data_IF_227652547336
#
_entry.id   IF_227652547336
#
_cell.length_a   1.000
_cell.length_b   1.000
_cell.length_c   1.000
_cell.angle_alpha   90.00
_cell.angle_beta   90.00
_cell.angle_gamma   90.00
#
_symmetry.space_group_name_H-M   'P 1'
#
loop_
_entity.id
_entity.type
_entity.pdbx_description
1 polymer ?
#
# COMPACT_ATOMS: atom_id res chain seq x y z
N UNK A 1 -10.45 9.20 20.52
CA UNK A 1 -9.20 10.36 21.22
C UNK A 1 -7.87 9.25 20.31
N UNK A 2 -6.92 10.22 20.21
CA UNK A 2 -6.32 9.89 19.20
C UNK A 2 -5.37 9.03 20.27
N UNK A 3 -4.23 7.77 19.97
CA UNK A 3 -3.34 7.18 21.06
C UNK A 3 -2.44 7.69 20.87
N UNK A 4 -1.68 8.03 22.22
CA UNK A 4 -0.65 8.11 22.63
C UNK A 4 0.79 7.97 21.44
N UNK A 5 0.81 7.06 20.61
CA UNK A 5 1.94 6.29 19.84
C UNK A 5 1.26 7.37 18.36
N UNK A 6 0.21 7.04 18.06
CA UNK A 6 -0.34 7.47 17.00
C UNK A 6 0.17 9.24 16.74
N UNK A 7 -0.28 9.85 18.14
CA UNK A 7 0.29 11.35 18.36
C UNK A 7 1.80 11.61 17.91
N UNK A 8 2.30 10.74 18.91
CA UNK A 8 4.09 10.68 18.61
C UNK A 8 4.20 10.56 17.40
N UNK A 9 3.36 9.62 16.51
CA UNK A 9 3.90 9.27 15.00
C UNK A 9 3.41 10.51 14.22
N UNK A 10 2.49 10.99 14.19
CA UNK A 10 1.97 12.07 13.67
C UNK A 10 2.49 13.33 14.21
N UNK A 11 3.02 13.75 15.55
CA UNK A 11 3.89 15.23 15.66
C UNK A 11 5.64 15.05 15.21
N UNK A 12 5.72 13.49 15.35
CA UNK A 12 7.28 13.55 14.75
C UNK A 12 7.08 13.91 12.67
N UNK A 13 6.13 13.57 12.14
CA UNK A 13 5.87 14.04 11.22
C UNK A 13 5.56 15.65 10.42
N UNK A 14 5.25 16.33 11.28
CA UNK A 14 3.74 17.24 11.73
C UNK A 14 4.75 18.86 11.76
N UNK A 15 6.48 18.43 11.99
CA UNK A 15 6.85 19.81 12.55
C UNK A 15 7.88 20.88 11.64
N UNK A 16 7.49 20.47 10.09
CA UNK A 16 8.30 21.66 9.04
C UNK A 16 7.25 21.39 7.97
N UNK A 17 7.87 22.71 6.88
CA UNK A 17 6.89 22.87 5.77
C UNK A 17 7.16 21.29 4.79
N UNK A 18 5.47 21.29 4.26
CA UNK A 18 5.31 19.97 3.60
C UNK A 18 5.37 20.75 2.19
N UNK A 19 5.25 19.87 1.05
CA UNK A 19 4.89 19.77 -0.28
C UNK A 19 3.74 20.09 -0.61
N UNK A 20 3.20 21.21 -1.07
CA UNK A 20 2.01 21.67 -1.31
C UNK A 20 1.13 20.47 -2.20
N UNK A 21 1.42 20.12 -3.19
CA UNK A 21 0.90 18.71 -3.81
C UNK A 21 0.41 17.31 -2.59
N UNK A 22 1.44 17.26 -1.82
CA UNK A 22 1.58 16.25 -0.63
C UNK A 22 0.33 16.91 0.17
N UNK A 23 0.16 18.27 1.06
CA UNK A 23 -0.90 18.61 1.76
C UNK A 23 -2.41 18.96 1.35
N UNK A 24 -2.33 18.80 -0.49
CA UNK A 24 -4.09 18.43 -0.86
C UNK A 24 -4.01 17.38 -1.27
N UNK A 25 -2.97 16.33 -1.22
CA UNK A 25 -3.59 15.06 -1.45
C UNK A 25 -3.68 14.38 0.14
N UNK A 26 -3.23 14.68 0.98
CA UNK A 26 -3.41 14.53 2.93
C UNK A 26 -4.96 15.14 3.25
N UNK A 27 -5.30 16.27 2.76
CA UNK A 27 -6.37 16.95 2.88
C UNK A 27 -7.56 16.36 1.86
N UNK A 28 -7.22 15.20 1.58
CA UNK A 28 -8.24 14.61 0.36
C UNK A 28 -9.17 14.96 -0.67
N UNK A 29 -8.56 16.07 -1.21
CA UNK A 29 -8.84 16.73 -2.45
C UNK A 29 -8.57 15.77 -3.48
N UNK A 30 -7.54 15.47 -3.84
CA UNK A 30 -6.91 14.68 -4.92
C UNK A 30 -5.58 14.02 -5.18
N UNK A 31 -5.04 13.26 -5.83
CA UNK A 31 -3.75 12.75 -5.95
C UNK A 31 -2.99 13.51 -6.19
N UNK A 32 -1.82 13.47 -5.82
CA UNK A 32 -0.34 14.30 -6.10
C UNK A 32 -0.12 14.86 -7.22
N UNK A 33 -0.52 14.25 -8.19
CA UNK A 33 -0.44 14.38 -9.59
C UNK A 33 -1.29 15.22 -9.84
N UNK A 34 -2.60 15.12 -9.70
CA UNK A 34 -3.72 16.18 -9.74
C UNK A 34 -3.80 17.49 -9.01
N UNK A 35 -3.37 17.24 -7.76
CA UNK A 35 -2.64 18.49 -7.25
C UNK A 35 -1.23 19.13 -8.33
N UNK A 36 -0.28 19.06 -8.56
CA UNK A 36 0.51 19.39 -9.22
C UNK A 36 -0.30 20.33 -10.65
N UNK A 37 -1.28 19.86 -10.93
CA UNK A 37 -1.91 20.11 -12.41
C UNK A 37 -2.71 21.24 -11.94
N UNK A 38 -3.44 21.33 -10.72
CA UNK A 38 -4.30 22.49 -10.13
C UNK A 38 -3.19 23.56 -9.93
N UNK A 39 -2.17 22.95 -9.41
CA UNK A 39 -1.35 24.32 -8.89
C UNK A 39 -0.53 25.01 -10.21
N UNK A 40 -0.52 24.22 -11.55
CA UNK A 40 0.08 24.95 -12.65
C UNK A 40 -0.86 25.54 -13.40
N UNK A 41 -1.88 25.01 -13.00
CA UNK A 41 -3.75 25.77 -13.40
C UNK A 41 -3.74 27.37 -12.73
N UNK A 42 -3.25 27.64 -11.70
CA UNK A 42 -3.17 28.80 -10.97
C UNK A 42 -4.63 28.55 -10.10
N UNK A 43 -4.91 27.54 -10.01
CA UNK A 43 -6.30 27.27 -9.26
C UNK A 43 -6.14 27.19 -7.79
N UNK A 44 -4.64 27.26 -7.16
CA UNK A 44 -4.53 27.03 -5.36
C UNK A 44 -3.73 28.27 -5.04
N UNK A 45 -3.92 28.74 -4.30
CA UNK A 45 -3.70 29.63 -3.42
C UNK A 45 -3.09 29.44 -2.31
N UNK A 46 -1.91 29.85 -1.48
CA UNK A 46 -1.25 29.87 -0.42
C UNK A 46 -1.45 31.62 0.33
N UNK A 47 -1.74 31.53 1.48
CA UNK A 47 -2.00 32.69 2.06
C UNK A 47 -2.57 34.27 1.25
N UNK A 48 -3.92 34.02 0.25
CA UNK A 48 -4.05 34.52 -0.66
C UNK A 48 -3.06 34.52 -1.73
N UNK A 49 -1.50 34.14 -2.08
CA UNK A 49 -1.21 34.04 -3.20
C UNK A 49 -0.97 32.98 -3.84
N UNK A 50 -1.23 32.89 -5.43
CA UNK A 50 -0.83 31.87 -6.48
C UNK A 50 0.51 30.75 -6.11
N UNK A 51 -0.16 29.64 -5.61
CA UNK A 51 0.94 29.27 -5.43
C UNK A 51 1.58 28.59 -6.22
N UNK A 52 2.79 27.97 -6.78
CA UNK A 52 3.97 27.34 -7.88
C UNK A 52 4.21 25.75 -7.94
N UNK A 53 4.61 25.53 -8.39
CA UNK A 53 5.10 24.01 -8.74
C UNK A 53 6.02 23.41 -7.57
N UNK A 54 5.98 22.69 -6.65
CA UNK A 54 7.09 22.58 -5.61
C UNK A 54 7.04 23.19 -4.46
N UNK A 55 6.48 24.25 -4.07
CA UNK A 55 6.03 25.04 -3.03
C UNK A 55 5.62 24.12 -1.80
N UNK A 56 6.22 24.65 -0.86
CA UNK A 56 5.99 24.03 0.68
C UNK A 56 5.28 24.94 1.43
N UNK A 57 4.49 24.30 2.20
CA UNK A 57 3.70 24.89 3.19
C UNK A 57 3.85 24.72 4.49
N UNK A 58 3.68 25.58 5.08
CA UNK A 58 4.11 25.63 6.97
C UNK A 58 2.58 25.41 7.39
N UNK A 59 2.26 24.58 8.48
CA UNK A 59 1.62 24.25 9.06
C UNK A 59 -0.01 25.54 9.38
N UNK A 60 0.84 26.90 9.39
CA UNK A 60 0.08 28.01 9.83
C UNK A 60 -0.91 28.72 9.09
N UNK A 61 -0.01 28.33 7.37
CA UNK A 61 -0.43 28.91 6.29
C UNK A 61 -1.90 28.38 5.56
N UNK A 62 -2.83 29.16 5.20
CA UNK A 62 -3.94 28.64 4.46
C UNK A 62 -3.91 29.03 3.07
N UNK A 63 -4.28 27.07 2.61
CA UNK A 63 -4.51 26.61 1.66
C UNK A 63 -5.99 27.13 1.21
N UNK A 64 -6.28 27.21 -0.48
CA UNK A 64 -7.42 27.32 -0.94
C UNK A 64 -7.34 27.29 -2.21
N UNK A 65 -8.59 26.41 -2.83
CA UNK A 65 -8.58 26.06 -4.57
C UNK A 65 -10.46 26.77 -4.91
N UNK A 66 -9.47 28.03 -5.75
CA UNK A 66 -10.59 28.81 -5.94
C UNK A 66 -11.14 29.70 -4.93
N UNK A 67 -12.65 29.43 -4.09
CA UNK A 67 -13.21 30.30 -3.01
C UNK A 67 -12.99 29.09 -1.47
N UNK A 68 -12.66 28.12 -2.13
CA UNK A 68 -12.66 27.13 -0.75
C UNK A 68 -11.65 26.60 -0.43
N UNK A 69 -11.38 27.13 1.24
CA UNK A 69 -10.44 26.52 2.10
C UNK A 69 -10.37 25.02 1.89
N UNK A 70 -9.10 24.84 2.19
CA UNK A 70 -8.77 23.34 2.42
C UNK A 70 -7.66 23.18 3.43
N UNK A 71 -8.67 22.14 4.55
CA UNK A 71 -7.69 21.62 5.87
C UNK A 71 -7.41 20.05 5.65
N UNK A 72 -6.64 20.26 6.10
CA UNK A 72 -6.31 18.64 6.42
C UNK A 72 -7.42 17.83 7.33
N UNK A 73 -7.32 16.68 6.94
CA UNK A 73 -8.01 15.71 7.62
C UNK A 73 -7.29 15.05 8.85
N UNK A 74 -8.06 15.39 10.12
CA UNK A 74 -7.64 15.29 10.83
C UNK A 74 -7.69 13.97 11.28
N UNK A 75 -8.33 12.74 11.58
CA UNK A 75 -8.31 11.35 11.69
C UNK A 75 -8.04 10.93 10.24
N UNK A 76 -6.64 10.05 10.96
CA UNK A 76 -5.84 9.07 10.05
C UNK A 76 -7.13 7.65 9.98
N UNK A 77 -7.21 7.18 8.87
CA UNK A 77 -7.75 6.20 8.53
C UNK A 77 -6.72 5.05 8.01
N UNK A 78 -7.31 3.77 8.67
CA UNK A 78 -6.62 2.66 7.75
C UNK A 78 -7.70 1.25 7.68
N UNK A 79 -7.42 1.03 6.72
CA UNK A 79 -8.89 0.12 6.80
C UNK A 79 -8.38 -1.38 5.79
N UNK A 80 -8.47 -2.35 6.44
CA UNK A 80 -8.00 -4.11 6.12
C UNK A 80 -9.67 -4.33 5.07
N UNK A 81 -9.35 -4.26 4.14
CA UNK A 81 -10.36 -4.66 2.35
C UNK A 81 -9.78 -6.17 2.12
N UNK A 82 -11.15 -6.84 2.46
CA UNK A 82 -10.81 -8.65 1.17
C UNK A 82 -10.80 -8.31 -0.29
N UNK A 83 -9.91 -7.91 -0.98
CA UNK A 83 -10.16 -7.14 -2.38
C UNK A 83 -10.60 -8.50 -2.99
N UNK A 84 -11.61 -8.37 -3.54
CA UNK A 84 -12.16 -9.61 -4.25
C UNK A 84 -11.39 -9.98 -5.57
N UNK A 85 -11.35 -10.95 -7.13
CA UNK A 85 -11.56 -11.01 -7.99
C UNK A 85 -12.09 -10.22 -8.68
N UNK A 86 -11.02 -9.44 -10.06
CA UNK A 86 -11.70 -8.83 -10.81
C UNK A 86 -11.76 -7.05 -10.69
N UNK A 87 -11.19 -7.04 -9.63
CA UNK A 87 -11.02 -5.55 -9.16
C UNK A 87 -9.68 -4.99 -8.76
N UNK A 88 -9.25 -3.84 -9.80
CA UNK A 88 -8.16 -3.50 -10.12
C UNK A 88 -7.65 -2.69 -8.92
N UNK A 89 -6.34 -2.42 -8.21
CA UNK A 89 -5.78 -1.44 -7.49
C UNK A 89 -5.15 -0.37 -8.45
N UNK A 90 -6.17 0.78 -9.02
CA UNK A 90 -5.66 1.92 -9.46
C UNK A 90 -6.80 3.01 -9.21
N UNK A 91 -5.98 4.73 -9.07
CA UNK A 91 -7.12 5.49 -8.66
C UNK A 91 -7.60 6.26 -9.91
N UNK A 92 -7.34 5.42 -11.41
CA UNK A 92 -7.85 5.81 -12.74
C UNK A 92 -8.97 5.94 -12.84
N UNK A 93 -9.67 7.00 -13.18
CA UNK A 93 -11.12 7.43 -13.49
C UNK A 93 -11.92 6.74 -14.33
N UNK A 94 -10.97 6.27 -15.58
CA UNK A 94 -11.62 5.43 -16.19
C UNK A 94 -11.91 3.73 -15.88
N UNK A 95 -10.62 3.67 -15.00
CA UNK A 95 -10.89 2.28 -14.58
C UNK A 95 -12.67 2.07 -13.84
N UNK A 96 -13.49 1.09 -13.96
CA UNK A 96 -15.21 1.01 -13.53
C UNK A 96 -14.59 -0.15 -12.51
N UNK A 97 -13.69 -1.00 -12.76
CA UNK A 97 -13.73 -2.29 -11.64
C UNK A 97 -12.16 -1.33 -10.72
N UNK A 98 -12.28 -0.15 -10.48
CA UNK A 98 -10.88 0.23 -9.56
C UNK A 98 -11.51 -0.23 -8.22
N UNK A 99 -10.46 -0.22 -7.44
CA UNK A 99 -10.86 -0.55 -5.52
C UNK A 99 -11.06 0.62 -5.40
N UNK A 100 -11.04 1.91 -5.60
CA UNK A 100 -11.36 3.35 -5.13
C UNK A 100 -13.03 3.39 -5.05
N UNK A 101 -13.42 2.94 -6.48
CA UNK A 101 -15.17 2.97 -6.90
C UNK A 101 -15.65 2.10 -6.01
N UNK A 102 -14.93 0.91 -5.88
CA UNK A 102 -15.75 -0.75 -5.32
C UNK A 102 -16.17 -0.12 -4.44
N UNK A 103 -15.17 0.40 -3.18
CA UNK A 103 -14.92 0.47 -1.88
C UNK A 103 -16.02 1.62 -1.37
N UNK A 104 -16.08 2.86 -2.75
CA UNK A 104 -17.01 4.02 -2.17
C UNK A 104 -17.05 4.57 -1.26
N UNK A 105 -16.00 4.57 -0.64
CA UNK A 105 -15.28 5.13 0.97
C UNK A 105 -15.65 7.20 1.50
N UNK A 106 -16.25 7.57 2.09
CA UNK A 106 -16.57 8.68 1.91
C UNK A 106 -15.42 9.53 2.05
N UNK A 107 -14.23 9.01 2.42
CA UNK A 107 -12.57 10.02 2.71
C UNK A 107 -11.93 9.53 1.80
N UNK A 108 -10.81 10.30 1.11
CA UNK A 108 -10.66 10.15 -0.40
C UNK A 108 -9.47 9.11 0.55
N UNK A 109 -9.19 7.92 0.41
CA UNK A 109 -8.18 6.72 0.79
C UNK A 109 -7.74 5.97 -0.35
N UNK A 110 -5.97 5.68 0.06
CA UNK A 110 -5.69 5.44 -1.59
C UNK A 110 -4.80 3.38 -0.94
N UNK A 111 -4.20 2.58 -1.47
CA UNK A 111 -4.07 1.61 -1.30
C UNK A 111 -2.40 1.33 -0.74
N UNK A 112 -2.18 0.31 0.13
CA UNK A 112 -0.98 -0.04 0.56
C UNK A 112 -0.64 -1.07 -0.42
N UNK A 113 0.44 -0.73 -1.32
CA UNK A 113 0.58 -1.85 -2.13
C UNK A 113 -0.43 -2.21 -3.60
N UNK A 114 -0.35 -2.88 -3.65
CA UNK A 114 -1.05 -4.02 -4.70
C UNK A 114 -1.41 -4.97 -4.71
N UNK A 115 -2.60 -5.46 -5.24
CA UNK A 115 -2.88 -6.62 -5.81
C UNK A 115 -3.39 -6.63 -7.53
N UNK A 116 -3.08 -8.23 -7.96
CA UNK A 116 -3.43 -7.90 -9.33
C UNK A 116 -5.03 -7.94 -9.40
N UNK A 117 -5.42 -8.14 -10.61
CA UNK A 117 -6.70 -8.48 -10.73
C UNK A 117 -7.41 -9.46 -10.34
N UNK A 118 -6.36 -10.78 -11.19
CA UNK A 118 -6.82 -12.20 -10.62
C UNK A 118 -6.51 -12.71 -9.47
N UNK A 119 -5.92 -11.45 -8.62
CA UNK A 119 -5.59 -12.11 -7.14
C UNK A 119 -6.85 -11.20 -6.13
N UNK A 120 -6.62 -12.49 -4.96
CA UNK A 120 -7.69 -11.69 -3.95
C UNK A 120 -7.31 -11.56 -2.54
N UNK A 121 -7.98 -11.09 -1.57
CA UNK A 121 -7.45 -10.98 0.16
C UNK A 121 -6.61 -9.57 0.40
N UNK A 122 -6.28 -9.80 1.14
CA UNK A 122 -5.60 -8.41 2.49
C UNK A 122 -5.13 -7.51 1.33
N UNK A 123 -5.93 -6.50 1.43
CA UNK A 123 -5.62 -4.95 1.13
C UNK A 123 -5.50 -3.68 1.94
N UNK A 124 -4.62 -3.22 2.24
CA UNK A 124 -4.99 -2.45 3.32
C UNK A 124 -5.19 -0.90 2.22
N UNK A 125 -5.78 -0.07 3.43
CA UNK A 125 -6.07 1.39 2.70
C UNK A 125 -6.21 2.24 3.52
N UNK A 126 -5.39 3.52 2.69
CA UNK A 126 -5.28 4.83 4.17
C UNK A 126 -5.27 6.24 3.35
N UNK A 127 -5.62 6.92 4.13
CA UNK A 127 -5.10 8.29 3.64
C UNK A 127 -4.07 9.00 4.51
N UNK A 128 -3.06 7.73 4.58
CA UNK A 128 -2.07 8.64 5.17
C UNK A 128 -0.46 7.94 3.99
N UNK A 129 0.09 8.88 3.57
CA UNK A 129 1.04 8.78 2.13
C UNK A 129 2.64 7.99 3.04
N UNK A 130 2.52 8.91 4.16
CA UNK A 130 4.11 8.50 4.78
C UNK A 130 3.82 6.76 5.40
N UNK A 131 3.10 6.68 5.76
CA UNK A 131 2.54 4.82 6.04
C UNK A 131 3.22 4.07 4.90
N UNK A 132 2.17 4.49 3.95
CA UNK A 132 2.58 3.50 2.43
C UNK A 132 3.56 3.36 2.23
N UNK A 133 4.91 4.97 2.21
CA UNK A 133 5.88 5.08 1.79
C UNK A 133 6.65 3.91 2.80
N UNK A 134 6.78 4.03 4.18
CA UNK A 134 7.69 3.06 4.99
C UNK A 134 7.34 1.48 4.80
N UNK A 135 5.81 1.28 4.67
CA UNK A 135 5.39 -0.10 4.65
C UNK A 135 5.85 -0.89 2.79
N UNK A 136 5.85 0.02 2.12
CA UNK A 136 5.99 -0.68 0.75
C UNK A 136 7.52 -0.62 0.08
N UNK A 137 8.45 0.18 0.99
CA UNK A 137 10.10 -0.07 0.40
C UNK A 137 10.48 -1.13 0.51
N UNK A 138 10.68 -1.80 -0.35
CA UNK A 138 11.59 -2.73 -0.53
C UNK A 138 12.69 -3.31 0.90
N UNK A 139 13.34 -2.12 0.74
CA UNK A 139 14.46 -2.34 1.49
C UNK A 139 13.91 -2.98 3.01
N UNK A 140 13.02 -2.29 3.15
CA UNK A 140 12.65 -2.23 4.91
C UNK A 140 12.00 -3.79 4.95
N UNK A 141 11.76 -4.84 4.23
CA UNK A 141 11.77 -6.28 4.19
C UNK A 141 10.36 -7.26 5.02
N UNK A 142 9.53 -6.09 4.83
CA UNK A 142 8.34 -6.35 4.88
C UNK A 142 7.37 -7.74 4.65
N UNK A 143 7.08 -8.15 5.90
CA UNK A 143 6.48 -9.38 5.26
C UNK A 143 4.66 -9.58 4.52
N UNK A 144 4.51 -10.54 3.47
CA UNK A 144 3.53 -10.67 3.16
C UNK A 144 2.99 -12.32 2.99
N UNK A 145 2.12 -12.31 4.04
CA UNK A 145 1.74 -14.02 3.64
C UNK A 145 0.47 -14.00 2.31
N UNK A 146 0.96 -15.33 1.89
CA UNK A 146 -0.10 -15.55 0.65
C UNK A 146 -0.35 -17.29 0.77
N UNK A 147 -1.50 -17.74 0.58
CA UNK A 147 -2.23 -19.14 0.40
C UNK A 147 -2.39 -18.76 -1.38
N UNK A 148 -1.76 -20.07 -1.57
CA UNK A 148 -1.72 -20.47 -3.55
C UNK A 148 -2.47 -21.86 -3.61
N UNK A 149 -2.85 -21.69 -4.25
CA UNK A 149 -3.80 -23.26 -4.94
C UNK A 149 -3.22 -22.99 -6.52
N UNK A 150 -2.14 -24.38 -6.66
CA UNK A 150 -1.89 -24.33 -8.20
C UNK A 150 -2.30 -25.45 -8.64
N UNK A 151 -2.08 -25.80 -10.05
CA UNK A 151 -2.74 -26.92 -11.16
C UNK A 151 -2.07 -28.59 -10.65
N UNK A 152 -1.14 -28.80 -10.14
CA UNK A 152 -0.18 -29.75 -10.01
C UNK A 152 0.34 -29.86 -8.34
N UNK A 153 0.27 -31.63 -7.92
CA UNK A 153 0.82 -31.86 -6.58
C UNK A 153 2.01 -30.82 -6.22
N UNK A 154 2.06 -30.29 -5.08
CA UNK A 154 3.24 -29.94 -4.43
C UNK A 154 4.08 -30.77 -3.54
N UNK A 155 5.07 -30.69 -4.57
CA UNK A 155 6.35 -31.89 -3.93
C UNK A 155 7.20 -31.01 -3.20
N UNK A 156 7.75 -31.66 -2.60
CA UNK A 156 9.27 -31.26 -1.36
C UNK A 156 10.03 -30.64 -1.96
N UNK A 157 10.44 -30.74 -3.49
CA UNK A 157 11.29 -30.55 -4.25
C UNK A 157 10.95 -28.90 -4.53
N UNK A 158 9.47 -28.97 -5.57
CA UNK A 158 8.78 -27.76 -5.53
C UNK A 158 8.86 -26.72 -4.60
N UNK A 159 8.45 -26.60 -3.03
CA UNK A 159 8.86 -25.94 -1.97
C UNK A 159 9.83 -25.99 -2.00
N UNK A 160 11.51 -26.55 -2.25
CA UNK A 160 12.69 -26.22 -1.56
C UNK A 160 13.26 -25.19 -2.52
N UNK A 161 13.10 -25.64 -3.72
CA UNK A 161 13.42 -24.47 -5.15
C UNK A 161 12.27 -23.37 -4.86
N UNK A 162 11.12 -23.63 -4.58
CA UNK A 162 10.51 -22.26 -4.32
C UNK A 162 11.19 -21.23 -3.14
N UNK A 163 11.68 -21.75 -2.14
CA UNK A 163 11.84 -21.13 -0.57
C UNK A 163 13.20 -20.76 -0.92
N UNK A 164 14.22 -21.41 -1.94
CA UNK A 164 15.49 -20.87 -1.95
C UNK A 164 15.75 -19.81 -2.92
N UNK A 165 14.87 -19.33 -3.59
CA UNK A 165 15.02 -18.05 -4.68
C UNK A 165 14.51 -18.87 -6.35
N UNK A 166 14.13 -18.18 -7.03
CA UNK A 166 13.65 -18.81 -8.40
C UNK A 166 14.39 -17.52 -9.36
N UNK A 167 14.75 -17.91 -10.44
CA UNK A 167 15.03 -16.38 -11.52
C UNK A 167 13.67 -16.13 -12.33
N UNK A 168 13.48 -15.05 -12.01
CA UNK A 168 12.80 -14.11 -12.67
C UNK A 168 12.98 -13.14 -12.79
N UNK A 169 12.17 -12.18 -14.16
CA UNK A 169 12.38 -10.88 -14.41
C UNK A 169 13.98 -10.24 -14.18
N UNK A 170 14.65 -11.30 -14.84
CA UNK A 170 16.36 -11.13 -14.67
C UNK A 170 16.74 -10.60 -13.68
N UNK A 171 16.51 -11.09 -12.30
CA UNK A 171 16.77 -11.30 -11.04
C UNK A 171 16.58 -12.94 -10.41
N UNK A 172 17.44 -12.68 -9.40
CA UNK A 172 16.79 -14.18 -8.59
C UNK A 172 15.96 -13.49 -7.59
N UNK A 173 14.85 -14.29 -7.06
CA UNK A 173 13.99 -13.96 -5.81
C UNK A 173 14.97 -13.95 -4.75
N UNK A 174 14.16 -13.74 -3.93
CA UNK A 174 15.15 -13.28 -2.43
C UNK A 174 14.34 -15.09 -1.54
N UNK A 175 15.37 -15.45 -1.10
CA UNK A 175 14.86 -16.80 -0.13
C UNK A 175 13.89 -16.41 0.85
N UNK A 176 12.53 -17.20 0.78
CA UNK A 176 11.55 -17.12 1.63
C UNK A 176 10.95 -18.54 2.33
N UNK A 177 9.93 -18.04 3.08
CA UNK A 177 9.19 -19.21 3.67
C UNK A 177 8.65 -19.73 2.74
N UNK A 178 8.72 -21.25 2.55
CA UNK A 178 7.12 -21.90 1.98
C UNK A 178 6.81 -23.00 3.01
N UNK A 179 5.47 -23.35 2.81
CA UNK A 179 4.69 -24.29 3.83
C UNK A 179 3.74 -24.99 2.67
N UNK A 180 3.37 -26.68 3.25
CA UNK A 180 3.10 -27.14 2.35
C UNK A 180 1.47 -27.11 3.37
N UNK A 181 0.39 -26.75 2.14
CA UNK A 181 -1.05 -26.94 3.17
C UNK A 181 -2.15 -27.71 2.91
N UNK A 182 -1.56 -28.73 1.87
CA UNK A 182 -2.15 -29.53 1.11
C UNK A 182 -1.77 -30.41 -0.34
N UNK A 183 -2.59 -30.89 -0.76
CA UNK A 183 -2.03 -31.56 -2.07
C UNK A 183 -1.86 -30.69 -3.20
N UNK A 184 -2.80 -29.55 -3.03
CA UNK A 184 -2.39 -28.57 -4.52
C UNK A 184 -2.19 -27.13 -3.68
N UNK A 185 -2.14 -27.29 -2.22
CA UNK A 185 -1.49 -25.66 -1.64
C UNK A 185 -0.81 -25.57 -0.85
N UNK A 186 0.13 -24.23 -0.82
CA UNK A 186 0.95 -24.01 0.04
C UNK A 186 0.68 -22.34 0.54
N UNK A 187 1.58 -22.48 1.60
CA UNK A 187 1.96 -21.26 1.71
C UNK A 187 3.18 -20.55 1.74
N UNK A 188 2.91 -19.24 1.21
CA UNK A 188 4.53 -18.26 0.99
C UNK A 188 4.38 -17.01 1.95
N UNK A 189 5.61 -17.09 2.31
CA UNK A 189 6.26 -15.16 2.81
C UNK A 189 6.94 -14.72 2.12
N UNK A 190 6.74 -13.37 1.61
CA UNK A 190 7.53 -12.71 1.11
C UNK A 190 8.29 -11.33 1.73
N UNK A 191 9.02 -10.87 1.73
CA UNK A 191 9.74 -9.62 2.27
C UNK A 191 10.10 -9.05 0.97
N UNK A 192 9.61 -9.20 -0.31
CA UNK A 192 9.52 -8.29 -1.39
C UNK A 192 8.68 -8.40 -2.29
N UNK A 193 8.46 -7.78 -3.62
CA UNK A 193 7.29 -7.48 -4.07
C UNK A 193 7.51 -7.20 -5.59
N UNK A 194 7.75 -8.22 -6.69
CA UNK A 194 8.50 -7.72 -8.12
C UNK A 194 6.70 -8.03 -8.65
N UNK A 195 6.94 -7.86 -10.09
CA UNK A 195 5.74 -7.44 -10.66
C UNK A 195 5.34 -9.22 -10.82
N UNK A 196 3.97 -9.27 -10.16
CA UNK A 196 3.59 -10.77 -10.38
C UNK A 196 4.68 -12.19 -10.01
N UNK A 197 5.00 -11.79 -9.08
CA UNK A 197 6.28 -12.83 -8.06
C UNK A 197 6.05 -13.99 -8.39
N UNK A 198 5.18 -14.38 -7.23
CA UNK A 198 4.32 -15.82 -7.00
C UNK A 198 3.83 -16.58 -8.30
N UNK A 199 3.17 -16.04 -8.78
CA UNK A 199 2.79 -16.65 -10.19
C UNK A 199 3.78 -16.82 -11.51
N UNK A 200 5.19 -15.81 -11.43
CA UNK A 200 6.74 -16.37 -12.07
C UNK A 200 6.96 -17.03 -11.64
N UNK A 201 7.51 -17.25 -10.10
CA UNK A 201 7.97 -18.48 -9.60
C UNK A 201 7.38 -19.70 -9.89
N UNK A 202 6.01 -19.83 -9.93
CA UNK A 202 5.67 -20.87 -10.09
C UNK A 202 5.28 -21.64 -11.46
N UNK A 203 5.30 -20.33 -12.50
CA UNK A 203 5.73 -20.91 -13.55
C UNK A 203 7.22 -21.50 -14.54
N UNK A 204 8.03 -20.59 -13.65
CA UNK A 204 9.99 -21.29 -13.95
C UNK A 204 9.74 -22.38 -13.21
N UNK A 205 8.54 -22.79 -12.39
CA UNK A 205 9.34 -24.28 -11.83
C UNK A 205 8.04 -25.46 -12.78
N UNK A 206 7.12 -25.03 -13.71
CA UNK A 206 6.40 -25.73 -14.41
C UNK A 206 5.02 -25.66 -13.48
N UNK A 207 4.46 -24.55 -12.73
CA UNK A 207 3.51 -24.93 -12.11
C UNK A 207 2.25 -23.42 -12.51
N UNK A 208 1.25 -23.38 -12.47
CA UNK A 208 0.21 -22.76 -13.15
C UNK A 208 -0.24 -22.47 -11.76
N UNK A 209 -0.71 -21.06 -11.20
CA UNK A 209 -1.41 -20.31 -10.02
C UNK A 209 -2.66 -20.39 -10.18
N UNK A 210 -3.54 -21.29 -9.66
CA UNK A 210 -5.13 -21.38 -10.09
C UNK A 210 -5.92 -20.30 -9.40
N UNK A 211 -5.26 -20.23 -8.00
CA UNK A 211 -5.34 -19.14 -7.04
C UNK A 211 -4.81 -19.05 -5.72
N UNK A 212 -4.66 -17.13 -6.03
CA UNK A 212 -3.57 -16.50 -5.15
C UNK A 212 -4.82 -15.65 -3.97
N UNK A 213 -4.33 -16.16 -2.83
CA UNK A 213 -5.25 -15.01 -1.91
C UNK A 213 -3.93 -14.71 -0.46
N UNK A 214 -4.08 -12.92 -0.42
CA UNK A 214 -3.39 -12.72 0.48
C UNK A 214 -3.37 -12.31 1.82
N UNK A 215 -3.20 -13.28 2.74
CA UNK A 215 -3.98 -13.08 4.22
C UNK A 215 -3.26 -12.67 4.86
N UNK A 216 -2.29 -11.92 5.15
CA UNK A 216 -1.48 -10.99 6.24
C UNK A 216 -0.47 -10.52 5.53
N UNK A 217 -0.38 -9.14 6.19
CA UNK A 217 0.48 -7.90 5.76
C UNK A 217 1.02 -7.49 7.10
N UNK A 218 2.52 -7.92 7.08
CA UNK A 218 2.76 -7.77 9.00
C UNK A 218 2.24 -8.49 9.49
N UNK A 219 1.55 -7.61 10.98
CA UNK A 219 0.85 -7.82 11.94
C UNK A 219 -0.43 -7.71 11.59
N UNK A 220 -1.13 -7.49 10.74
CA UNK A 220 -2.84 -6.99 10.17
C UNK A 220 -3.03 -8.15 9.04
N UNK A 221 -3.85 -8.47 9.92
CA UNK A 221 -4.57 -10.05 8.98
C UNK A 221 -5.97 -10.32 8.48
N UNK A 222 -6.10 -10.67 7.36
CA UNK A 222 -7.23 -10.94 6.75
C UNK A 222 -8.36 -11.09 7.89
N UNK A 223 -8.20 -12.40 8.35
CA UNK A 223 -9.07 -12.71 9.43
C UNK A 223 -10.07 -13.25 8.49
N UNK A 224 -11.95 -12.85 9.26
CA UNK A 224 -12.60 -13.62 8.62
C UNK A 224 -13.56 -12.75 7.56
N UNK A 225 -13.05 -11.81 7.20
CA UNK A 225 -13.32 -11.12 6.51
C UNK A 225 -14.05 -11.51 5.08
N UNK A 226 -15.37 -11.33 4.25
CA UNK A 226 -15.62 -12.29 3.13
C UNK A 226 -15.22 -11.35 2.13
N UNK A 227 -15.29 -11.76 0.78
CA UNK A 227 -14.78 -11.31 -0.30
C UNK A 227 -15.29 -9.80 -0.08
N UNK A 228 -15.30 -8.71 -0.59
CA UNK A 228 -15.91 -7.02 -0.66
C UNK A 228 -15.88 -6.85 0.52
N UNK A 229 -15.58 -6.94 1.34
CA UNK A 229 -16.04 -6.80 2.93
C UNK A 229 -14.66 -5.68 3.32
N UNK A 230 -14.82 -5.10 3.88
CA UNK A 230 -13.61 -3.92 5.15
C UNK A 230 -14.03 -3.84 6.63
N UNK A 231 -13.09 -3.70 7.01
CA UNK A 231 -12.81 -3.23 8.94
C UNK A 231 -12.05 -2.08 8.80
N UNK A 232 -12.46 -1.18 9.71
CA UNK A 232 -11.50 -0.46 10.28
C UNK A 232 -10.01 -1.27 10.83
N UNK A 233 -8.59 -1.10 10.74
CA UNK A 233 -7.89 -1.59 11.58
C UNK A 233 -8.04 -1.06 12.72
N UNK A 234 -7.64 -2.38 14.19
CA UNK A 234 -8.14 -2.05 15.79
C UNK A 234 -6.61 -1.27 16.26
N UNK A 235 -7.11 -0.31 16.92
CA UNK A 235 -5.83 0.89 17.78
C UNK A 235 -4.98 -0.47 17.82
N UNK A 236 -4.88 -1.86 18.52
CA UNK A 236 -3.88 -2.55 18.84
C UNK A 236 -2.67 -3.08 17.21
N UNK A 237 -3.64 -3.37 16.62
CA UNK A 237 -3.16 -3.84 14.99
C UNK A 237 -1.94 -2.11 14.66
N UNK A 238 -2.51 -1.68 14.60
CA UNK A 238 -2.12 0.23 14.29
C UNK A 238 -0.77 0.25 15.04
N UNK A 239 -0.78 0.28 16.30
CA UNK A 239 0.14 0.56 17.53
C UNK A 239 1.07 -0.55 17.41
N UNK A 240 0.88 -1.82 17.28
CA UNK A 240 2.06 -2.76 16.59
C UNK A 240 2.42 -2.61 15.32
N UNK A 241 1.75 -2.00 14.04
CA UNK A 241 2.15 -1.35 13.08
C UNK A 241 3.25 -0.31 13.07
N UNK A 242 2.57 0.55 13.75
CA UNK A 242 3.67 1.80 14.05
C UNK A 242 5.09 1.55 14.61
N UNK A 243 5.36 0.62 15.75
CA UNK A 243 6.31 0.15 16.10
C UNK A 243 7.29 -0.82 15.16
N UNK A 244 6.21 -1.79 14.37
CA UNK A 244 7.04 -2.53 13.03
C UNK A 244 7.46 -1.51 12.06
N UNK A 245 7.23 0.13 11.60
CA UNK A 245 7.72 0.45 10.69
C UNK A 245 8.60 1.52 11.43
N UNK A 246 8.45 1.68 12.73
CA UNK A 246 9.52 3.52 13.31
C UNK A 246 10.38 3.46 12.56
N UNK A 247 11.69 2.67 12.35
CA UNK A 247 12.71 2.51 11.55
C UNK A 247 12.66 2.00 10.10
N UNK A 248 11.70 2.02 9.59
CA UNK A 248 11.55 1.88 8.16
C UNK A 248 11.96 2.93 7.58
N UNK A 249 12.69 3.38 6.53
CA UNK A 249 13.18 4.63 5.98
C UNK A 249 11.56 5.20 5.08
N UNK A 250 11.43 6.08 4.70
CA UNK A 250 9.72 7.12 4.08
C UNK A 250 11.08 7.56 2.68
N UNK A 251 11.97 7.77 2.71
CA UNK A 251 13.10 8.80 1.74
C UNK A 251 13.36 7.11 0.50
N UNK A 252 13.73 7.26 -0.85
CA UNK A 252 14.53 6.90 -1.56
C UNK A 252 15.89 6.78 -0.93
N UNK A 253 15.86 5.38 -1.13
CA UNK A 253 17.78 5.27 -1.12
C UNK A 253 18.61 6.14 -2.35
N UNK A 254 19.35 7.08 -2.33
CA UNK A 254 20.20 7.21 -3.29
C UNK A 254 20.35 6.43 -4.26
N UNK A 255 20.22 6.60 -5.37
CA UNK A 255 20.88 5.38 -6.55
C UNK A 255 22.06 5.47 -6.92
N UNK A 256 22.70 4.85 -6.09
CA UNK A 256 24.62 4.32 -6.00
C UNK A 256 24.48 4.07 -7.36
N UNK A 257 24.76 4.45 -8.67
CA UNK A 257 25.05 4.31 -9.78
C UNK A 257 26.55 3.32 -8.95
N UNK A 258 26.54 2.23 -9.04
CA UNK A 258 28.15 1.44 -9.15
C UNK A 258 27.80 0.49 -10.61
#
# INVERSE_FOLDING_TARGET
>A
MANKIEKQFLDTENKGPVRLNKYLSEAGVCSRREADKLIAAGQVTVDGVRAETGMKVEPWQVVRIGKKQVSRQEEMIMLAVNKPRGIVCTEERRERDSIVRFLNYPVRITYVGRLDKDSEGLLLMTNNGDIINRMMRAANKHEKEYKVTVDKPVTDEFLKEMAGGVPILDTVTRPCQVEKLGKYKFKIILTQGLNRQIRRMCEALGYEVKELRRVRIMNIELGNLKPGEYRKVTDQELNELYELIRDSKSEPTPWNNN
#
